data_IF_067405934689
#
_entry.id   IF_067405934689
#
_cell.length_a   1.000
_cell.length_b   1.000
_cell.length_c   1.000
_cell.angle_alpha   90.00
_cell.angle_beta   90.00
_cell.angle_gamma   90.00
#
_symmetry.space_group_name_H-M   'P 1'
#
loop_
_entity.id
_entity.type
_entity.pdbx_description
1 polymer ?
#
# COMPACT_ATOMS: atom_id res chain seq x y z
N UNK A 1 9.67 -0.13 -2.17
CA UNK A 1 9.37 -0.47 -0.95
C UNK A 1 7.90 -0.54 -0.44
N UNK A 2 6.91 -0.83 -0.23
CA UNK A 2 5.76 -0.85 0.21
C UNK A 2 6.27 -0.38 1.16
N UNK A 3 7.11 0.45 2.02
CA UNK A 3 7.01 1.45 3.44
C UNK A 3 6.67 2.77 3.45
N UNK A 4 6.21 3.24 4.22
CA UNK A 4 5.23 4.71 4.65
C UNK A 4 6.16 5.70 4.30
N UNK A 5 7.77 5.32 4.34
CA UNK A 5 8.42 6.40 3.82
C UNK A 5 9.41 6.31 3.46
N UNK A 6 9.09 5.17 2.73
CA UNK A 6 10.46 4.85 1.08
C UNK A 6 10.31 5.61 -0.03
N UNK A 7 11.51 6.05 -0.65
CA UNK A 7 11.59 7.22 -1.51
C UNK A 7 10.58 6.28 -2.83
N UNK A 8 10.66 4.91 -3.22
CA UNK A 8 10.50 4.48 -4.28
C UNK A 8 9.80 3.32 -3.85
N UNK A 9 8.39 3.21 -4.07
CA UNK A 9 7.10 2.39 -4.51
C UNK A 9 7.70 0.87 -4.31
N UNK A 10 6.90 0.00 -3.35
CA UNK A 10 6.71 -1.71 -3.92
C UNK A 10 6.29 -2.17 -5.18
N UNK A 11 5.07 -1.75 -5.42
CA UNK A 11 4.39 -1.69 -6.49
C UNK A 11 3.53 -0.20 -6.48
N UNK A 12 3.11 -0.26 -7.90
CA UNK A 12 1.80 0.58 -8.30
C UNK A 12 1.44 0.01 -9.55
N UNK A 13 -0.41 0.14 -9.60
CA UNK A 13 -0.87 -0.47 -10.47
C UNK A 13 -2.13 0.64 -10.65
N UNK A 14 -2.31 0.50 -11.89
CA UNK A 14 -3.38 1.56 -12.49
C UNK A 14 -4.60 0.47 -12.83
N UNK A 15 -6.05 1.40 -12.10
CA UNK A 15 -7.11 0.09 -12.26
C UNK A 15 -8.15 0.73 -13.43
N UNK A 16 -8.15 0.29 -14.27
CA UNK A 16 -9.37 0.76 -15.08
C UNK A 16 -10.83 1.17 -15.09
N UNK A 17 -11.00 0.41 -13.61
CA UNK A 17 -12.04 0.54 -13.32
C UNK A 17 -12.32 -0.82 -12.29
N UNK A 18 -14.00 -0.61 -11.52
CA UNK A 18 -14.36 -1.33 -10.42
C UNK A 18 -15.73 -1.44 -10.61
N UNK A 19 -16.07 -2.78 -10.32
CA UNK A 19 -17.81 -2.87 -10.62
C UNK A 19 -18.48 -1.93 -9.32
N UNK A 20 -19.48 -1.56 -9.17
CA UNK A 20 -19.90 -1.19 -8.05
C UNK A 20 -20.21 -2.07 -6.75
N UNK A 21 -19.84 -1.91 -5.40
CA UNK A 21 -19.67 -2.88 -4.79
C UNK A 21 -18.60 -4.04 -4.67
N UNK A 22 -17.90 -4.42 -5.73
CA UNK A 22 -17.17 -4.96 -6.56
C UNK A 22 -15.81 -5.03 -5.53
N UNK A 23 -14.82 -5.19 -5.95
CA UNK A 23 -13.38 -5.55 -5.34
C UNK A 23 -12.19 -5.91 -6.33
N UNK A 24 -11.20 -5.54 -6.13
CA UNK A 24 -9.80 -6.53 -6.75
C UNK A 24 -8.89 -6.72 -5.80
N UNK A 25 -8.10 -7.51 -5.86
CA UNK A 25 -7.10 -8.51 -5.43
C UNK A 25 -5.91 -7.71 -6.44
N UNK A 26 -5.08 -7.05 -5.83
CA UNK A 26 -4.16 -6.43 -6.64
C UNK A 26 -3.02 -7.56 -5.30
N UNK A 27 -1.64 -8.01 -5.73
CA UNK A 27 -0.49 -8.81 -5.48
C UNK A 27 0.75 -7.91 -5.52
N UNK A 28 1.44 -7.70 -4.44
CA UNK A 28 2.25 -7.04 -4.55
C UNK A 28 3.50 -8.30 -3.75
N UNK A 29 4.61 -8.95 -4.60
CA UNK A 29 5.33 -9.57 -3.49
C UNK A 29 6.80 -8.79 -3.56
N UNK A 30 7.45 -8.46 -2.78
CA UNK A 30 8.82 -7.86 -2.70
C UNK A 30 10.12 -8.50 -1.84
N UNK A 31 10.98 -8.48 -1.73
CA UNK A 31 12.16 -9.26 -1.51
C UNK A 31 12.46 -9.10 0.44
N UNK A 32 11.72 -8.32 0.68
CA UNK A 32 11.20 -7.67 2.08
C UNK A 32 12.26 -6.57 2.49
N UNK A 33 12.11 -5.66 3.84
CA UNK A 33 12.67 -4.51 3.88
C UNK A 33 14.12 -4.30 4.13
N UNK A 34 15.03 -3.47 3.49
CA UNK A 34 16.31 -3.44 3.30
C UNK A 34 16.60 -2.60 4.76
N UNK A 35 16.02 -2.25 6.10
CA UNK A 35 15.93 -1.81 7.11
C UNK A 35 15.50 -2.99 8.42
N UNK A 36 16.49 -3.40 9.11
CA UNK A 36 16.63 -4.14 10.50
C UNK A 36 15.66 -3.00 11.49
N UNK A 37 15.15 -2.48 11.34
CA UNK A 37 14.46 -1.48 12.46
C UNK A 37 12.67 -2.01 12.62
N UNK A 38 13.19 -2.61 13.62
CA UNK A 38 11.60 -3.28 14.76
C UNK A 38 10.39 -2.84 14.40
N UNK A 39 10.36 -1.54 13.98
CA UNK A 39 8.93 -0.71 13.99
C UNK A 39 8.88 0.05 12.40
N UNK A 40 8.28 -1.30 11.12
CA UNK A 40 8.07 -0.54 10.21
C UNK A 40 6.58 -0.43 9.27
N UNK A 41 6.21 0.87 9.37
CA UNK A 41 4.51 0.28 8.37
C UNK A 41 4.85 0.01 6.89
N UNK A 42 4.61 -1.05 6.70
CA UNK A 42 3.93 -1.04 5.24
C UNK A 42 2.72 -0.70 5.07
N UNK A 43 2.69 0.93 4.28
CA UNK A 43 1.43 1.81 3.27
C UNK A 43 1.35 1.28 1.78
N UNK A 44 -0.08 1.02 1.93
CA UNK A 44 -0.92 1.14 1.04
C UNK A 44 -1.53 2.53 0.98
N UNK A 45 -2.24 2.40 -0.54
CA UNK A 45 -2.75 3.81 -0.97
C UNK A 45 -3.61 3.85 -2.16
N UNK A 46 -4.84 3.28 -1.95
CA UNK A 46 -5.86 3.92 -2.92
C UNK A 46 -6.22 4.67 -3.68
N UNK A 47 -6.68 5.02 -4.89
CA UNK A 47 -6.81 6.04 -5.55
C UNK A 47 -5.96 7.67 -4.83
N UNK A 48 -4.32 7.07 -5.21
CA UNK A 48 -3.58 8.66 -4.96
C UNK A 48 -4.02 9.80 -5.92
N UNK A 49 -4.45 9.42 -7.22
CA UNK A 49 -4.91 10.55 -7.63
C UNK A 49 -6.46 11.26 -7.30
N UNK A 50 -7.36 11.10 -6.81
CA UNK A 50 -8.44 11.53 -6.35
C UNK A 50 -9.20 11.70 -7.32
N UNK A 51 -9.18 10.55 -8.11
CA UNK A 51 -10.07 10.11 -9.64
C UNK A 51 -11.50 9.55 -9.04
N UNK A 52 -11.68 8.90 -8.64
CA UNK A 52 -12.60 8.03 -7.82
C UNK A 52 -12.98 8.80 -6.88
N UNK A 53 -14.40 9.47 -6.25
CA UNK A 53 -15.28 9.93 -5.56
C UNK A 53 -15.48 8.46 -4.93
N UNK A 54 -15.63 8.55 -3.66
CA UNK A 54 -15.08 7.03 -2.90
C UNK A 54 -16.98 8.16 -1.08
N UNK A 55 -17.42 7.06 -0.97
CA UNK A 55 -17.79 7.61 0.42
C UNK A 55 -16.79 7.97 1.54
N UNK A 56 -16.06 7.98 1.67
CA UNK A 56 -15.40 8.29 2.56
C UNK A 56 -13.48 8.24 1.83
N UNK A 57 -12.83 9.73 1.54
CA UNK A 57 -11.90 9.61 0.91
C UNK A 57 -10.60 9.69 1.77
N UNK A 58 -10.96 9.85 3.29
CA UNK A 58 -9.95 8.94 4.19
C UNK A 58 -9.59 8.00 4.77
N UNK A 59 -10.11 6.75 3.96
CA UNK A 59 -10.52 5.15 3.98
C UNK A 59 -8.93 4.60 2.83
N UNK A 60 -8.31 5.64 2.03
CA UNK A 60 -7.56 4.89 0.89
C UNK A 60 -6.61 4.92 1.31
N UNK A 61 -5.81 5.11 2.35
CA UNK A 61 -4.88 4.69 3.11
C UNK A 61 -4.62 3.48 4.39
N UNK A 62 -3.82 2.61 3.61
CA UNK A 62 -3.84 1.66 4.89
C UNK A 62 -2.56 1.72 5.55
N UNK A 63 -2.04 1.80 6.76
CA UNK A 63 -1.17 1.38 7.18
C UNK A 63 -0.94 -0.38 8.22
N UNK A 64 0.18 -0.99 8.04
CA UNK A 64 0.29 -2.24 8.66
C UNK A 64 1.51 -2.54 9.22
N UNK A 65 1.91 -2.39 10.40
CA UNK A 65 2.80 -2.65 11.06
C UNK A 65 3.78 -3.53 10.92
N UNK A 66 5.05 -4.29 10.86
CA UNK A 66 5.23 -4.77 10.61
C UNK A 66 6.87 -4.82 11.43
N UNK A 67 7.29 -6.08 11.89
CA UNK A 67 8.68 -6.49 12.83
C UNK A 67 9.12 -7.08 11.66
N UNK A 68 10.47 -6.31 11.46
CA UNK A 68 11.64 -7.20 10.90
C UNK A 68 12.66 -7.21 12.30
N UNK A 69 13.45 -8.62 12.27
CA UNK A 69 14.50 -9.01 12.97
C UNK A 69 15.73 -8.98 12.30
N UNK A 70 16.67 -8.63 13.05
CA UNK A 70 18.13 -8.85 12.56
C UNK A 70 18.06 -10.54 12.32
N UNK A 71 19.07 -11.09 11.04
CA UNK A 71 19.14 -12.17 10.97
C UNK A 71 19.91 -12.91 11.89
#
# INVERSE_FOLDING_TARGET
WPGENYRNLGCSWEVDGLVARGGKILTCTYDGYPSWYANINTKVLVDSGGVVAESDEANNIFLKPISVNHP
#
